data_IF_791802178619
#
_entry.id   IF_791802178619
#
_cell.length_a   1.000
_cell.length_b   1.000
_cell.length_c   1.000
_cell.angle_alpha   90.00
_cell.angle_beta   90.00
_cell.angle_gamma   90.00
#
_symmetry.space_group_name_H-M   'P 1'
#
loop_
_entity.id
_entity.type
_entity.pdbx_description
1 polymer ?
#
# COMPACT_ATOMS: atom_id res chain seq x y z
N UNK A 1 -4.10 -2.02 20.31
CA UNK A 1 -3.59 -1.39 19.21
C UNK A 1 -3.98 -1.04 17.90
N UNK A 2 -4.00 0.50 17.42
CA UNK A 2 -4.38 0.76 16.09
C UNK A 2 -3.68 0.26 14.87
N UNK A 3 -4.31 -0.02 14.31
CA UNK A 3 -3.37 -0.74 12.84
C UNK A 3 -3.82 0.82 11.86
N UNK A 4 -3.11 0.57 11.09
CA UNK A 4 -3.56 1.74 10.10
C UNK A 4 -3.22 1.14 8.27
N UNK A 5 -4.02 1.72 7.55
CA UNK A 5 -4.00 1.64 6.33
C UNK A 5 -3.91 2.89 5.39
N UNK A 6 -3.16 2.18 4.07
CA UNK A 6 -3.36 3.52 3.24
C UNK A 6 -4.44 3.48 2.20
N UNK A 7 -5.11 4.21 1.71
CA UNK A 7 -6.24 4.32 0.91
C UNK A 7 -5.52 4.30 0.03
N UNK A 8 -5.49 3.38 -1.03
CA UNK A 8 -5.45 3.64 -2.44
C UNK A 8 -6.08 4.32 -3.99
N UNK A 9 -7.22 4.38 -3.31
CA UNK A 9 -8.00 5.55 -4.06
C UNK A 9 -7.72 6.87 -3.55
N UNK A 10 -7.92 7.26 -2.70
CA UNK A 10 -7.83 8.53 -2.40
C UNK A 10 -6.46 9.34 -1.94
N UNK A 11 -5.61 8.05 -1.88
CA UNK A 11 -3.92 8.94 -1.44
C UNK A 11 -3.92 8.91 0.24
N UNK A 12 -4.74 8.72 1.04
CA UNK A 12 -5.02 9.21 2.63
C UNK A 12 -4.44 8.18 3.34
N UNK A 13 -3.77 8.20 4.35
CA UNK A 13 -3.83 7.11 5.47
C UNK A 13 -4.93 7.46 6.32
N UNK A 14 -5.09 6.07 7.02
CA UNK A 14 -5.91 5.82 7.75
C UNK A 14 -6.30 5.28 9.06
N UNK A 15 -6.81 5.57 10.08
CA UNK A 15 -6.51 5.43 11.40
C UNK A 15 -7.32 3.88 11.43
N UNK A 16 -7.39 3.04 11.22
CA UNK A 16 -8.31 1.38 11.19
C UNK A 16 -8.89 1.46 10.57
N UNK A 17 -10.24 0.85 10.02
CA UNK A 17 -10.98 0.35 8.75
C UNK A 17 -12.00 1.17 8.60
N UNK A 18 -11.84 2.67 8.03
CA UNK A 18 -12.78 3.42 7.63
C UNK A 18 -13.17 3.67 6.21
N UNK A 19 -12.63 2.83 5.39
CA UNK A 19 -12.60 2.87 4.22
C UNK A 19 -13.53 1.24 3.96
N UNK A 20 -14.19 1.08 2.87
CA UNK A 20 -13.88 -0.24 2.13
C UNK A 20 -12.89 -0.93 2.03
N UNK A 21 -12.52 -2.18 2.58
CA UNK A 21 -11.42 -2.99 2.40
C UNK A 21 -10.81 -3.55 1.39
N UNK A 22 -11.73 -3.18 0.29
CA UNK A 22 -10.70 -3.58 -1.00
C UNK A 22 -10.25 -2.12 -1.29
N UNK A 23 -10.12 -1.25 -1.15
CA UNK A 23 -9.76 0.07 -1.18
C UNK A 23 -8.58 0.53 -0.42
N UNK A 24 -7.85 -0.47 0.80
CA UNK A 24 -6.67 -0.14 1.81
C UNK A 24 -6.11 -0.97 1.63
N UNK A 25 -4.68 -0.60 1.92
CA UNK A 25 -3.30 -1.56 1.79
C UNK A 25 -3.19 -1.37 3.18
N UNK A 26 -2.98 -2.53 3.72
CA UNK A 26 -2.44 -2.48 5.39
C UNK A 26 -2.49 -4.28 5.84
N UNK A 27 -2.39 -4.10 6.96
CA UNK A 27 -2.36 -3.45 8.11
C UNK A 27 -0.73 -2.61 8.37
N UNK A 28 -0.96 -1.37 8.48
CA UNK A 28 0.48 -1.15 9.13
C UNK A 28 0.20 -0.77 10.57
N UNK A 29 1.64 -1.19 11.12
CA UNK A 29 2.13 -0.84 11.81
C UNK A 29 2.17 0.47 13.18
N UNK A 30 2.37 1.52 12.13
CA UNK A 30 2.65 2.83 12.05
C UNK A 30 1.78 4.19 10.66
N UNK A 31 1.54 5.64 11.41
CA UNK A 31 1.36 5.83 10.36
C UNK A 31 2.42 5.93 9.51
N UNK A 32 3.56 6.50 10.06
CA UNK A 32 4.47 6.34 8.58
C UNK A 32 4.82 5.51 7.94
N UNK A 33 4.67 4.05 8.71
CA UNK A 33 4.67 2.86 7.54
C UNK A 33 3.78 2.89 6.45
N UNK A 34 1.69 3.51 6.78
CA UNK A 34 1.36 3.44 6.40
C UNK A 34 1.29 4.70 4.90
N UNK A 35 2.15 5.47 5.15
CA UNK A 35 2.25 6.50 4.44
C UNK A 35 3.12 6.00 3.30
N UNK A 36 4.10 5.53 3.65
CA UNK A 36 5.32 4.89 3.02
C UNK A 36 4.44 3.37 1.89
N UNK A 37 3.02 3.13 2.04
CA UNK A 37 2.79 2.21 0.98
C UNK A 37 2.79 2.03 -0.44
N UNK A 38 2.62 4.07 -1.08
CA UNK A 38 2.56 4.40 -2.55
C UNK A 38 4.04 3.91 -2.80
N UNK A 39 4.98 3.89 -2.41
CA UNK A 39 6.68 3.64 -2.56
C UNK A 39 6.59 2.50 -2.35
N UNK A 40 6.18 1.54 -1.53
CA UNK A 40 6.13 0.15 -1.11
C UNK A 40 5.42 -0.45 -2.95
N UNK A 41 4.11 0.26 -3.38
CA UNK A 41 3.62 -0.91 -3.92
C UNK A 41 3.93 -0.02 -5.80
N UNK A 42 4.97 1.06 -5.55
CA UNK A 42 5.35 1.27 -6.92
C UNK A 42 7.15 0.63 -7.60
N UNK A 43 7.14 0.29 -5.79
CA UNK A 43 8.83 -1.07 -6.62
C UNK A 43 8.06 -2.00 -6.43
N UNK A 44 7.24 -2.52 -5.84
CA UNK A 44 6.77 -4.02 -6.21
C UNK A 44 6.41 -3.63 -7.71
N UNK A 45 5.32 -3.08 -8.43
CA UNK A 45 4.97 -2.67 -9.54
C UNK A 45 6.37 -2.81 -10.72
N UNK A 46 7.41 -1.91 -9.96
CA UNK A 46 8.65 -2.26 -10.85
C UNK A 46 9.11 -3.42 -11.01
N UNK A 47 9.25 -3.73 -10.09
CA UNK A 47 10.17 -5.24 -10.11
C UNK A 47 9.37 -6.23 -10.23
N UNK A 48 7.81 -6.28 -10.66
CA UNK A 48 7.55 -6.92 -11.50
C UNK A 48 7.20 -6.98 -12.80
N UNK A 49 7.27 -5.76 -13.50
CA UNK A 49 7.74 -5.21 -14.52
C UNK A 49 8.75 -5.93 -15.36
N UNK A 50 9.96 -5.81 -14.20
CA UNK A 50 11.43 -6.27 -14.65
C UNK A 50 11.80 -7.24 -15.22
N UNK A 51 10.58 -8.41 -14.25
CA UNK A 51 10.60 -9.75 -14.26
C UNK A 51 9.54 -9.94 -15.49
N UNK A 52 8.57 -9.53 -15.76
CA UNK A 52 7.97 -9.67 -16.94
C UNK A 52 8.77 -9.42 -18.38
N UNK A 53 9.86 -8.11 -18.30
CA UNK A 53 10.50 -7.85 -19.33
C UNK A 53 11.64 -8.46 -19.30
N UNK A 54 12.28 -9.44 -18.57
CA UNK A 54 12.91 -10.30 -18.83
C UNK A 54 12.39 -12.25 -20.08
N UNK A 55 11.14 -11.87 -20.21
CA UNK A 55 10.64 -12.68 -20.61
C UNK A 55 10.77 -14.65 -20.50
N UNK A 56 10.33 -14.25 -19.35
CA UNK A 56 10.57 -16.01 -19.16
C UNK A 56 9.38 -16.57 -19.25
#
# INVERSE_FOLDING_TARGET
>A
MTEWYYNIRTGAVEEGRQSNPSDLDGPFATREAAARAPEIIAERARKWAEEDARGD
#
